data_IF_229070405092
#
_entry.id   IF_229070405092
#
_cell.length_a   1.000
_cell.length_b   1.000
_cell.length_c   1.000
_cell.angle_alpha   90.00
_cell.angle_beta   90.00
_cell.angle_gamma   90.00
#
_symmetry.space_group_name_H-M   'P 1'
#
loop_
_entity.id
_entity.type
_entity.pdbx_description
1 polymer ?
#
# COMPACT_ATOMS: atom_id res chain seq x y z
N UNK A 1 -0.71 -10.11 25.99
CA UNK A 1 -0.57 -10.71 24.55
C UNK A 1 1.04 -9.85 24.20
N UNK A 2 1.81 -10.71 23.41
CA UNK A 2 2.65 -10.05 22.55
C UNK A 2 1.94 -9.48 21.35
N UNK A 3 2.26 -8.25 21.44
CA UNK A 3 1.73 -7.54 19.66
C UNK A 3 2.67 -7.82 18.94
N UNK A 4 1.99 -8.44 17.52
CA UNK A 4 3.60 -8.98 16.37
C UNK A 4 3.73 -7.71 15.96
N UNK A 5 4.46 -7.33 15.00
CA UNK A 5 5.44 -6.61 14.42
C UNK A 5 4.39 -5.97 13.64
N UNK A 6 3.55 -4.33 12.88
CA UNK A 6 3.03 -4.59 11.53
C UNK A 6 4.03 -4.31 10.51
N UNK A 7 4.75 -4.72 9.47
CA UNK A 7 4.82 -3.89 8.34
C UNK A 7 4.34 -3.82 7.21
N UNK A 8 4.16 -2.34 7.05
CA UNK A 8 3.52 -2.00 5.61
C UNK A 8 4.37 -1.54 4.51
N UNK A 9 3.94 -1.63 3.60
CA UNK A 9 5.26 -1.44 2.49
C UNK A 9 4.12 -0.49 1.28
N UNK A 10 4.83 1.15 0.86
CA UNK A 10 4.72 1.89 0.52
C UNK A 10 5.07 2.74 -0.78
N UNK A 11 5.27 2.34 -1.86
CA UNK A 11 6.41 2.79 -2.80
C UNK A 11 6.18 4.53 -3.02
N UNK A 12 4.73 4.77 -2.85
CA UNK A 12 4.57 6.27 -3.35
C UNK A 12 5.12 7.28 -2.40
N UNK A 13 5.82 8.06 -2.68
CA UNK A 13 6.60 9.15 -2.27
C UNK A 13 5.86 10.08 -1.00
N UNK A 14 5.04 10.32 -2.57
CA UNK A 14 3.83 11.36 -1.65
C UNK A 14 2.76 10.83 -0.45
N UNK A 15 2.54 9.79 -0.41
CA UNK A 15 1.65 9.35 0.54
C UNK A 15 2.92 9.15 1.96
N UNK A 16 4.25 9.26 2.17
CA UNK A 16 4.50 8.31 3.20
C UNK A 16 4.01 9.47 4.48
N UNK A 17 4.37 10.87 3.97
CA UNK A 17 4.05 11.67 4.89
C UNK A 17 2.47 11.59 5.84
N UNK A 18 1.52 11.29 4.86
CA UNK A 18 0.17 11.43 5.51
C UNK A 18 0.03 10.30 6.51
N UNK A 19 0.12 8.61 5.74
CA UNK A 19 0.85 7.65 6.05
C UNK A 19 1.25 7.59 7.60
N UNK A 20 2.47 8.24 7.59
CA UNK A 20 3.07 8.32 9.23
C UNK A 20 2.39 9.20 9.97
N UNK A 21 1.92 10.29 9.57
CA UNK A 21 0.63 11.44 10.42
C UNK A 21 -0.57 10.39 11.04
N UNK A 22 -1.30 9.37 10.17
CA UNK A 22 -2.02 8.97 10.75
C UNK A 22 -1.78 7.87 11.31
N UNK A 23 -0.72 7.01 11.02
CA UNK A 23 -0.33 6.54 12.22
C UNK A 23 0.29 6.53 13.79
N UNK A 24 0.33 8.11 13.73
CA UNK A 24 1.06 8.61 15.18
C UNK A 24 -0.70 9.38 15.38
N UNK A 25 -1.78 9.73 14.47
CA UNK A 25 -3.13 10.11 15.26
C UNK A 25 -3.49 8.82 15.82
N UNK A 26 -3.15 7.69 15.30
CA UNK A 26 -4.07 6.52 15.95
C UNK A 26 -3.17 5.81 16.89
N UNK A 27 -2.33 6.32 16.94
CA UNK A 27 -1.04 5.74 18.23
C UNK A 27 -0.45 4.62 18.10
N UNK A 28 -0.42 4.29 16.34
CA UNK A 28 0.19 3.12 16.09
C UNK A 28 1.75 3.40 15.58
N UNK A 29 2.14 4.14 15.85
CA UNK A 29 3.42 4.71 15.40
C UNK A 29 4.71 3.59 15.39
N UNK A 30 4.56 3.09 17.12
CA UNK A 30 5.63 2.39 17.47
C UNK A 30 5.62 0.57 17.26
N UNK A 31 4.33 0.86 16.32
CA UNK A 31 3.89 -0.69 16.45
C UNK A 31 3.66 -1.17 14.90
N UNK A 32 3.76 0.16 14.24
CA UNK A 32 3.55 -0.95 12.37
C UNK A 32 4.72 0.46 11.98
N UNK A 33 5.53 -0.53 11.30
CA UNK A 33 6.97 0.09 10.79
C UNK A 33 6.57 0.25 8.87
N UNK A 34 6.70 1.64 8.43
CA UNK A 34 6.57 1.86 6.96
C UNK A 34 7.49 1.63 6.34
N UNK A 35 7.52 1.03 4.91
CA UNK A 35 8.89 0.96 4.59
C UNK A 35 8.65 1.87 2.85
N UNK A 36 9.32 2.55 2.75
CA UNK A 36 8.87 3.12 1.63
C UNK A 36 9.68 2.52 0.22
N UNK A 37 9.44 1.31 0.04
CA UNK A 37 9.55 0.82 -1.00
C UNK A 37 8.74 -0.22 -1.56
N UNK A 38 8.66 -0.91 -2.60
CA UNK A 38 7.87 -2.28 -3.49
C UNK A 38 8.37 -3.09 -3.18
N UNK A 39 7.33 -4.02 -3.28
CA UNK A 39 8.01 -5.70 -2.85
C UNK A 39 7.49 -6.02 -4.46
N UNK A 40 8.50 -6.65 -4.86
CA UNK A 40 8.90 -7.74 -6.14
C UNK A 40 9.72 -9.19 -5.81
N UNK A 41 9.92 -9.88 -6.27
CA UNK A 41 10.48 -11.61 -6.45
C UNK A 41 12.54 -10.55 -6.58
N UNK A 42 12.32 -9.37 -7.58
CA UNK A 42 13.72 -9.14 -7.32
C UNK A 42 13.71 -7.95 -6.98
N UNK A 43 15.16 -7.21 -6.50
CA UNK A 43 15.45 -5.84 -5.92
C UNK A 43 16.20 -5.34 -7.35
N UNK A 44 15.67 -4.21 -7.15
CA UNK A 44 16.77 -3.13 -7.64
C UNK A 44 15.54 -1.54 -7.72
N UNK A 45 15.73 -1.15 -8.80
CA UNK A 45 14.71 0.16 -9.14
C UNK A 45 13.62 0.00 -10.24
N UNK A 46 12.58 0.66 -10.22
CA UNK A 46 11.15 0.42 -10.80
C UNK A 46 10.58 1.49 -11.11
N UNK A 47 9.65 1.49 -12.33
CA UNK A 47 9.19 2.20 -12.98
C UNK A 47 7.66 2.18 -12.34
N UNK A 48 6.92 3.24 -11.34
CA UNK A 48 5.79 3.43 -10.72
C UNK A 48 5.39 4.17 -11.31
N UNK A 49 3.58 3.95 -11.98
CA UNK A 49 2.84 4.57 -12.41
C UNK A 49 1.81 5.66 -11.15
N UNK A 50 1.72 6.77 -11.08
CA UNK A 50 1.01 7.58 -9.93
C UNK A 50 -0.41 7.94 -10.46
N UNK A 51 -1.53 7.16 -10.51
CA UNK A 51 -2.59 7.34 -11.11
C UNK A 51 -3.33 9.12 -10.24
N UNK A 52 -3.59 9.70 -11.11
CA UNK A 52 -4.13 10.82 -10.56
C UNK A 52 -5.14 10.75 -10.32
N UNK A 53 -5.78 10.86 -8.67
CA UNK A 53 -7.07 10.58 -8.16
C UNK A 53 -7.77 11.73 -9.28
N UNK A 54 -8.59 11.49 -9.85
CA UNK A 54 -10.02 11.79 -11.00
C UNK A 54 -10.67 12.95 -9.60
N UNK A 55 -10.74 13.76 -9.26
CA UNK A 55 -10.94 14.79 -8.45
C UNK A 55 -11.95 13.44 -7.22
N UNK A 56 -10.89 13.56 -5.98
CA UNK A 56 -11.35 12.84 -4.64
C UNK A 56 -12.64 12.62 -4.80
N UNK A 57 -13.55 11.45 -4.50
CA UNK A 57 -14.24 10.73 -4.36
C UNK A 57 -14.84 11.59 -2.76
N UNK A 58 -15.18 12.81 -2.85
CA UNK A 58 -16.10 13.40 -1.81
C UNK A 58 -17.16 13.00 -1.83
N UNK A 59 -16.90 11.43 -1.49
CA UNK A 59 -18.38 10.81 -0.81
C UNK A 59 -17.94 11.18 0.51
N UNK A 60 -18.64 12.24 0.39
CA UNK A 60 -19.02 12.22 2.38
C UNK A 60 -19.77 11.22 3.08
N UNK A 61 -18.92 11.22 4.62
CA UNK A 61 -19.55 9.65 5.00
C UNK A 61 -21.30 10.07 5.04
N UNK A 62 -21.63 9.18 4.06
CA UNK A 62 -23.14 8.81 4.46
C UNK A 62 -23.14 7.94 5.34
N UNK A 63 -23.75 8.31 6.72
CA UNK A 63 -24.38 7.48 7.26
C UNK A 63 -23.47 6.74 8.60
N UNK A 64 -22.06 7.41 8.53
CA UNK A 64 -21.66 6.90 9.77
C UNK A 64 -20.77 5.21 9.48
N UNK A 65 -21.15 4.82 8.19
CA UNK A 65 -20.56 3.49 7.86
C UNK A 65 -19.46 3.44 7.08
N UNK A 66 -18.40 2.31 7.14
CA UNK A 66 -17.33 2.19 6.06
C UNK A 66 -17.70 1.53 4.94
N UNK A 67 -18.12 2.24 3.62
CA UNK A 67 -18.49 2.26 2.59
C UNK A 67 -17.59 1.27 2.06
N UNK A 68 -17.87 -0.29 1.79
CA UNK A 68 -17.39 -1.49 1.63
C UNK A 68 -16.52 -1.33 -0.04
N UNK A 69 -15.76 -1.99 -0.11
CA UNK A 69 -15.40 -2.14 -1.52
C UNK A 69 -16.12 -3.06 -2.46
N UNK A 70 -17.16 -3.68 -2.21
CA UNK A 70 -18.34 -4.24 -3.38
C UNK A 70 -19.24 -2.81 -3.04
N UNK A 71 -19.42 -2.19 -3.04
CA UNK A 71 -20.24 -1.25 -3.05
C UNK A 71 -19.97 0.07 -4.50
N UNK A 72 -18.59 -0.38 -5.09
CA UNK A 72 -18.39 0.14 -6.06
C UNK A 72 -18.15 -0.93 -6.94
N UNK A 73 -18.76 -2.22 -7.08
CA UNK A 73 -18.84 -3.01 -7.56
C UNK A 73 -20.53 -3.20 -8.25
N UNK A 74 -21.05 -2.55 -7.76
CA UNK A 74 -22.89 -2.38 -8.27
C UNK A 74 -23.04 -1.37 -9.11
N UNK A 75 -22.02 -0.13 -9.00
CA UNK A 75 -21.78 0.99 -10.84
C UNK A 75 -21.82 -0.03 -11.99
N UNK A 76 -22.36 0.09 -13.39
CA UNK A 76 -21.71 0.23 -14.25
C UNK A 76 -20.89 1.04 -14.40
N UNK A 77 -19.92 1.02 -14.13
CA UNK A 77 -18.49 1.99 -14.32
C UNK A 77 -18.27 1.62 -16.13
N UNK A 78 -18.91 2.77 -16.73
CA UNK A 78 -18.41 2.54 -18.09
C UNK A 78 -17.06 2.65 -18.25
N UNK A 79 -16.20 2.05 -19.00
CA UNK A 79 -15.03 1.64 -19.00
C UNK A 79 -14.03 2.84 -19.63
N UNK A 80 -14.25 3.68 -20.07
CA UNK A 80 -14.46 5.21 -20.45
C UNK A 80 -14.37 6.41 -19.24
N UNK A 81 -14.97 5.84 -18.01
CA UNK A 81 -14.80 6.34 -16.71
C UNK A 81 -13.42 6.06 -16.08
N UNK A 82 -13.40 4.95 -15.91
CA UNK A 82 -12.40 4.11 -15.01
C UNK A 82 -10.52 4.69 -15.47
N UNK A 83 -10.11 4.79 -17.02
CA UNK A 83 -9.57 5.77 -17.34
C UNK A 83 -9.07 7.05 -16.51
N UNK A 84 -8.54 6.96 -15.72
CA UNK A 84 -7.32 7.15 -14.18
C UNK A 84 -5.51 7.98 -15.48
N UNK A 85 -5.36 8.92 -15.99
CA UNK A 85 -4.29 9.39 -16.97
C UNK A 85 -3.33 9.15 -15.84
N UNK A 86 -2.43 8.44 -16.27
CA UNK A 86 -1.13 8.29 -15.02
C UNK A 86 -0.62 10.21 -14.95
N UNK A 87 -0.50 10.43 -13.81
CA UNK A 87 -0.22 11.72 -13.00
C UNK A 87 1.06 12.12 -13.40
N UNK A 88 2.00 11.00 -13.57
CA UNK A 88 3.88 10.58 -14.03
C UNK A 88 4.00 9.42 -13.56
N UNK A 89 5.17 9.43 -13.98
CA UNK A 89 5.73 7.74 -13.70
C UNK A 89 7.00 8.08 -12.78
N UNK A 90 7.00 7.79 -11.44
CA UNK A 90 8.18 7.63 -10.00
C UNK A 90 9.01 6.25 -10.04
N UNK A 91 10.04 6.85 -10.44
CA UNK A 91 11.07 5.44 -10.15
C UNK A 91 11.29 5.38 -8.78
N UNK A 92 11.00 4.11 -8.48
CA UNK A 92 10.87 3.47 -6.64
C UNK A 92 11.53 2.49 -6.18
N UNK A 93 12.28 2.26 -5.57
CA UNK A 93 13.19 0.79 -4.85
C UNK A 93 12.27 0.10 -4.81
N UNK A 94 12.55 -1.16 -5.47
CA UNK A 94 12.45 -2.41 -5.28
C UNK A 94 12.89 -3.57 -4.57
N UNK A 95 12.35 -4.15 -3.65
CA UNK A 95 13.10 -5.21 -2.85
C UNK A 95 12.19 -6.94 -2.67
N UNK A 96 13.14 -7.64 -2.52
CA UNK A 96 12.44 -8.68 -2.21
C UNK A 96 11.85 -8.99 -0.87
N UNK A 97 10.95 -9.51 -0.34
CA UNK A 97 10.17 -9.92 1.10
C UNK A 97 11.75 -10.49 2.01
N UNK A 98 11.99 -11.83 1.22
CA UNK A 98 13.08 -12.36 2.23
C UNK A 98 14.41 -11.43 2.06
N UNK A 99 14.84 -10.73 1.48
CA UNK A 99 15.74 -9.60 1.77
C UNK A 99 15.22 -8.47 2.70
N UNK A 100 14.17 -8.44 2.92
CA UNK A 100 13.86 -7.41 4.31
C UNK A 100 13.53 -8.12 5.32
N UNK A 101 12.87 -9.45 5.64
CA UNK A 101 13.12 -9.96 6.90
C UNK A 101 14.39 -10.74 7.54
N UNK A 102 15.36 -10.54 6.61
CA UNK A 102 16.72 -10.73 6.84
C UNK A 102 17.44 -9.30 7.63
N UNK A 103 16.99 -8.52 6.79
CA UNK A 103 17.66 -7.32 7.59
C UNK A 103 17.16 -7.00 8.27
N UNK A 104 16.00 -6.36 9.01
CA UNK A 104 14.80 -5.90 9.96
C UNK A 104 14.50 -7.00 10.75
N UNK A 105 14.30 -8.61 10.72
CA UNK A 105 13.57 -9.50 11.60
C UNK A 105 14.96 -10.09 12.40
N UNK A 106 16.63 -10.32 12.09
CA UNK A 106 17.81 -10.28 13.22
C UNK A 106 17.17 -11.68 13.50
N UNK A 107 16.17 -12.69 13.12
CA UNK A 107 15.90 -14.13 14.15
C UNK A 107 14.77 -14.14 12.80
N UNK A 108 14.83 -15.84 12.84
CA UNK A 108 13.47 -16.47 11.84
C UNK A 108 12.26 -15.83 12.62
N UNK A 109 11.65 -14.49 11.59
CA UNK A 109 10.15 -14.03 11.46
C UNK A 109 9.02 -15.06 10.87
N UNK A 110 9.14 -15.80 11.93
CA UNK A 110 7.17 -16.23 11.14
C UNK A 110 6.36 -15.14 11.03
N UNK A 111 5.83 -15.13 9.29
CA UNK A 111 4.86 -14.28 9.06
C UNK A 111 3.47 -14.78 9.42
N UNK A 112 2.88 -14.53 10.33
CA UNK A 112 1.92 -15.98 10.41
C UNK A 112 0.19 -15.24 9.13
N UNK A 113 0.74 -14.01 8.76
CA UNK A 113 -0.06 -13.45 7.91
C UNK A 113 0.10 -12.05 7.18
N UNK A 114 -0.23 -12.08 5.80
CA UNK A 114 0.04 -10.64 4.63
C UNK A 114 -1.12 -10.92 4.41
N UNK A 115 -0.98 -9.57 4.13
CA UNK A 115 -1.98 -8.88 2.85
C UNK A 115 -1.44 -8.49 1.48
N UNK A 116 -1.54 -8.74 0.62
CA UNK A 116 -1.32 -8.23 -1.05
C UNK A 116 -2.10 -7.52 -1.59
N UNK A 117 -2.15 -6.54 -1.91
CA UNK A 117 -2.96 -5.75 -2.63
C UNK A 117 -1.70 -4.66 -3.41
N UNK A 118 -1.58 -5.18 -4.42
CA UNK A 118 0.03 -4.13 -5.28
C UNK A 118 -0.51 -3.74 -6.51
N UNK A 119 0.10 -2.65 -6.61
CA UNK A 119 -0.24 -2.19 -8.04
C UNK A 119 0.80 -3.28 -8.53
N UNK A 120 0.20 -4.01 -9.73
CA UNK A 120 0.78 -4.36 -10.79
C UNK A 120 0.17 -6.14 -10.64
N UNK A 121 1.89 -6.76 -10.74
CA UNK A 121 1.20 -8.95 -10.71
C UNK A 121 1.79 -8.78 -8.72
N UNK A 122 0.33 -8.90 -8.14
CA UNK A 122 -0.07 -9.70 -7.19
C UNK A 122 1.46 -10.90 -6.65
N UNK A 123 1.26 -12.00 -7.46
CA UNK A 123 2.36 -12.74 -7.83
C UNK A 123 3.48 -12.67 -7.72
N UNK A 124 4.44 -11.47 -8.54
CA UNK A 124 5.93 -10.45 -8.20
C UNK A 124 5.95 -10.70 -6.52
N UNK A 125 5.24 -10.32 -5.88
CA UNK A 125 5.46 -10.53 -4.31
C UNK A 125 5.70 -11.46 -3.78
N UNK A 126 5.05 -12.76 -4.02
CA UNK A 126 5.81 -14.35 -3.75
C UNK A 126 6.51 -14.72 -4.04
#
# INVERSE_FOLDING_TARGET
SKTLPVWTFEPTPSKHQSIRRRLREAGLKDRVTLFPFALSNTSGQGALEVLRAKKAAGRAFANHSLGSAQDLLMQDVRPEALASKPAGVVVVPIRTLDNMVQQYARRQVVIPWMKIDAQGFDTLVL
#
